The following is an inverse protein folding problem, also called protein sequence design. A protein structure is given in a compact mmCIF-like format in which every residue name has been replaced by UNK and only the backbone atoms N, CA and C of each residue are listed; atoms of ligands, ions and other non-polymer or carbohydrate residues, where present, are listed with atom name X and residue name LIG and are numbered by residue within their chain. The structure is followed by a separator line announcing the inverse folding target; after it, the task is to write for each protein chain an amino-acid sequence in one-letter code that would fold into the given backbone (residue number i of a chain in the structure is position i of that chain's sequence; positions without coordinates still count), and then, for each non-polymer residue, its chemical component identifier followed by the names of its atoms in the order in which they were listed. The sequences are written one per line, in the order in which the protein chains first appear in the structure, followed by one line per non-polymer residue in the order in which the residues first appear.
data_IF_819952267843
#
_entry.id   IF_819952267843
#
_cell.length_a   1.000
_cell.length_b   1.000
_cell.length_c   1.000
_cell.angle_alpha   90.00
_cell.angle_beta   90.00
_cell.angle_gamma   90.00
#
_symmetry.space_group_name_H-M   'P 1'
#
loop_
_entity.id
_entity.type
_entity.pdbx_description
1 polymer ?
#
# COMPACT_ATOMS: atom_id res chain seq x y z
N UNK A 1 29.93 7.07 21.13
CA UNK A 1 30.32 7.06 19.87
C UNK A 1 31.73 6.65 19.21
N UNK A 2 31.78 5.62 19.20
CA UNK A 2 33.36 4.92 18.42
C UNK A 2 33.36 3.92 17.41
N UNK A 3 32.23 3.61 16.67
CA UNK A 3 32.19 2.92 15.35
C UNK A 3 31.84 3.43 14.50
N UNK A 4 31.26 4.39 14.29
CA UNK A 4 31.10 5.84 12.97
C UNK A 4 32.24 6.26 12.63
N UNK A 5 33.71 6.42 13.75
CA UNK A 5 35.02 6.51 13.29
C UNK A 5 36.17 6.14 12.60
N UNK A 6 35.30 4.45 12.62
CA UNK A 6 36.56 3.17 12.28
C UNK A 6 35.52 3.24 11.21
N UNK A 7 34.98 3.26 10.61
CA UNK A 7 34.20 2.86 9.28
C UNK A 7 34.25 3.31 8.22
N UNK A 8 34.05 3.23 7.27
CA UNK A 8 33.77 4.30 5.80
C UNK A 8 32.28 3.75 5.60
N UNK A 9 32.00 5.24 5.85
CA UNK A 9 30.72 5.10 5.16
C UNK A 9 30.57 5.21 3.35
N UNK A 10 29.53 3.90 2.61
CA UNK A 10 29.37 3.48 1.48
C UNK A 10 27.85 4.06 1.22
N UNK A 11 27.41 5.09 0.63
CA UNK A 11 26.35 5.59 0.56
C UNK A 11 25.34 4.52 -0.68
N UNK A 12 24.25 4.39 -0.42
CA UNK A 12 23.23 3.64 -1.27
C UNK A 12 22.41 4.42 -2.23
N UNK A 13 22.26 5.18 -2.87
CA UNK A 13 21.43 5.91 -3.29
C UNK A 13 20.54 5.02 -4.08
N UNK A 14 18.89 5.80 -3.90
CA UNK A 14 18.01 5.37 -4.51
C UNK A 14 18.31 5.13 -6.20
N UNK A 15 17.99 4.03 -7.02
CA UNK A 15 17.38 4.31 -8.14
C UNK A 15 17.06 4.81 -8.84
N UNK A 16 17.34 5.21 -10.02
CA UNK A 16 16.13 6.21 -10.76
C UNK A 16 14.99 5.17 -11.71
N UNK A 17 13.65 5.81 -11.29
CA UNK A 17 12.06 4.57 -11.39
C UNK A 17 12.20 4.17 -12.58
N UNK A 18 12.83 4.57 -13.61
CA UNK A 18 13.63 4.56 -15.45
C UNK A 18 14.57 3.28 -15.52
N UNK A 19 15.46 3.19 -14.45
CA UNK A 19 16.16 1.74 -14.16
C UNK A 19 15.66 0.83 -13.24
N UNK A 20 14.75 0.89 -12.36
CA UNK A 20 13.97 -0.07 -11.73
C UNK A 20 13.04 -0.94 -12.72
N UNK A 21 12.40 0.23 -13.77
CA UNK A 21 11.18 -0.37 -14.71
C UNK A 21 11.96 -1.24 -15.10
N UNK A 22 13.34 -0.93 -16.41
CA UNK A 22 14.09 -1.39 -17.11
C UNK A 22 14.32 -3.01 -17.11
N UNK A 23 15.09 -2.99 -15.35
CA UNK A 23 15.17 -3.79 -14.86
C UNK A 23 14.02 -5.14 -14.78
N UNK A 24 12.91 -4.58 -14.41
CA UNK A 24 11.64 -5.21 -14.08
C UNK A 24 11.03 -6.15 -15.37
N UNK A 25 10.99 -5.09 -16.55
CA UNK A 25 11.00 -5.46 -18.03
C UNK A 25 11.53 -6.75 -18.23
N UNK A 26 13.21 -6.33 -18.12
CA UNK A 26 14.23 -7.34 -18.11
C UNK A 26 14.43 -9.09 -17.63
N UNK A 27 14.08 -9.05 -16.44
CA UNK A 27 14.17 -10.03 -15.58
C UNK A 27 12.70 -10.83 -15.05
N UNK A 28 12.18 -9.75 -15.45
CA UNK A 28 10.40 -10.46 -15.14
C UNK A 28 9.52 -10.75 -16.10
N UNK A 29 9.81 -9.97 -17.72
CA UNK A 29 9.10 -10.00 -18.46
C UNK A 29 7.36 -9.37 -18.49
N UNK A 30 7.38 -8.20 -17.83
CA UNK A 30 6.47 -7.50 -17.47
C UNK A 30 5.95 -6.57 -18.32
N UNK A 31 5.03 -6.19 -18.41
CA UNK A 31 4.85 -4.79 -19.39
C UNK A 31 5.13 -3.56 -18.88
N UNK A 32 5.49 -2.49 -19.81
CA UNK A 32 5.80 -1.60 -19.12
C UNK A 32 5.14 -0.73 -18.47
N UNK A 33 3.80 -0.66 -18.82
CA UNK A 33 2.93 0.13 -17.57
C UNK A 33 2.89 -0.32 -16.37
N UNK A 34 3.21 -1.71 -16.27
CA UNK A 34 3.24 -2.67 -15.16
C UNK A 34 4.63 -2.64 -14.08
N UNK A 35 5.87 -2.32 -15.25
CA UNK A 35 6.91 -2.31 -14.41
C UNK A 35 7.39 -0.58 -14.09
N UNK A 36 6.29 -0.02 -15.03
CA UNK A 36 6.59 1.82 -14.01
C UNK A 36 6.04 2.25 -13.28
N UNK A 37 4.53 1.33 -13.01
CA UNK A 37 3.75 1.26 -11.51
C UNK A 37 4.21 0.59 -10.20
N UNK A 38 5.38 -0.16 -10.67
CA UNK A 38 5.77 -0.98 -9.64
C UNK A 38 7.22 -0.24 -9.18
N UNK A 39 7.96 0.32 -9.93
CA UNK A 39 8.76 1.34 -10.35
C UNK A 39 8.53 2.20 -9.69
N UNK A 40 7.13 3.01 -9.45
CA UNK A 40 7.49 4.22 -9.26
C UNK A 40 6.93 3.68 -7.68
N UNK A 41 6.28 2.63 -7.22
CA UNK A 41 6.09 2.38 -5.61
C UNK A 41 6.95 2.07 -5.05
N UNK A 42 7.98 1.65 -5.66
CA UNK A 42 9.20 0.92 -5.39
C UNK A 42 10.40 1.99 -4.78
N UNK A 43 9.77 3.31 -4.67
CA UNK A 43 10.90 4.15 -4.50
C UNK A 43 12.79 4.46 -4.59
N UNK A 44 12.84 3.63 -5.74
CA UNK A 44 14.21 3.27 -6.36
C UNK A 44 14.72 2.05 -5.73
N UNK A 45 13.70 1.21 -4.95
CA UNK A 45 14.69 0.24 -4.02
C UNK A 45 13.93 -1.14 -5.32
N UNK A 46 15.12 -1.40 -5.94
CA UNK A 46 14.84 -2.88 -6.80
C UNK A 46 14.44 -3.76 -6.01
N UNK A 47 14.89 -4.06 -5.00
CA UNK A 47 14.63 -5.29 -3.73
C UNK A 47 13.29 -4.80 -3.44
N UNK A 48 12.33 -3.85 -3.39
CA UNK A 48 10.95 -3.41 -2.71
C UNK A 48 10.22 -4.09 -3.81
N UNK A 49 10.75 -3.89 -5.04
CA UNK A 49 9.99 -3.42 -6.69
C UNK A 49 9.64 -5.00 -6.72
N UNK A 50 10.96 -5.99 -6.37
CA UNK A 50 11.08 -7.83 -6.72
C UNK A 50 10.06 -8.16 -5.33
N UNK A 51 9.70 -7.60 -4.54
CA UNK A 51 9.11 -7.93 -3.34
C UNK A 51 7.37 -7.80 -3.77
N UNK A 52 7.55 -6.52 -4.08
CA UNK A 52 6.10 -5.85 -4.40
C UNK A 52 5.57 -6.87 -5.73
N UNK A 53 6.32 -7.44 -6.51
CA UNK A 53 5.74 -8.19 -7.88
C UNK A 53 5.64 -9.87 -7.59
N UNK A 54 6.75 -10.37 -7.18
CA UNK A 54 6.20 -11.56 -6.21
C UNK A 54 5.42 -12.00 -5.37
N UNK A 55 4.99 -10.93 -4.43
CA UNK A 55 3.96 -10.93 -3.58
C UNK A 55 2.72 -10.83 -4.19
N UNK A 56 2.47 -10.51 -4.91
CA UNK A 56 1.51 -9.28 -5.81
C UNK A 56 0.60 -8.77 -5.07
N UNK A 57 1.32 -7.73 -4.59
CA UNK A 57 1.01 -7.06 -3.51
C UNK A 57 0.21 -5.53 -3.90
N UNK A 58 0.40 -5.60 -5.54
CA UNK A 58 -0.67 -4.25 -6.11
C UNK A 58 -1.93 -4.30 -6.26
N UNK A 59 -1.60 -5.91 -6.69
CA UNK A 59 -2.94 -6.82 -6.95
C UNK A 59 -4.16 -7.35 -5.67
N UNK A 60 -3.23 -7.16 -4.24
CA UNK A 60 -4.64 -7.56 -3.52
C UNK A 60 -4.91 -6.10 -2.71
N UNK A 61 -3.56 -4.85 -3.19
CA UNK A 61 -4.15 -3.22 -2.78
C UNK A 61 -5.47 -3.19 -2.94
N UNK A 62 -5.21 -3.31 -5.02
CA UNK A 62 -6.40 -2.79 -6.00
C UNK A 62 -7.65 -3.57 -5.29
N UNK A 63 -7.19 -4.98 -5.52
CA UNK A 63 -8.91 -6.16 -4.24
C UNK A 63 -9.44 -5.37 -3.11
N UNK A 64 -8.41 -5.16 -1.76
CA UNK A 64 -9.32 -4.36 -0.84
C UNK A 64 -9.37 -2.80 -1.36
N UNK A 65 -9.14 -2.12 -2.02
CA UNK A 65 -9.37 -0.32 -2.89
C UNK A 65 -10.69 -0.91 -3.61
N UNK A 66 -10.96 -1.73 -4.12
CA UNK A 66 -12.41 -1.59 -4.45
C UNK A 66 -13.27 -2.00 -3.55
N UNK A 67 -12.71 -3.36 -2.37
CA UNK A 67 -14.17 -3.76 -1.43
C UNK A 67 -14.36 -2.41 -0.79
N UNK A 68 -13.31 -1.93 0.06
CA UNK A 68 -13.55 -0.72 0.48
C UNK A 68 -14.13 0.48 -0.29
N UNK A 69 -14.46 0.49 -0.77
CA UNK A 69 -15.65 1.87 -2.04
C UNK A 69 -16.71 1.23 -2.50
N UNK A 70 -16.82 -0.18 -2.74
CA UNK A 70 -18.51 -0.92 -2.80
C UNK A 70 -19.05 -1.50 -1.61
N UNK A 71 -18.54 -1.90 -0.54
CA UNK A 71 -19.40 -2.10 0.14
C UNK A 71 -19.66 -1.04 1.38
N UNK A 72 -20.92 -1.55 1.49
CA UNK A 72 -21.92 -0.92 2.88
C UNK A 72 -21.78 -1.54 4.23
N UNK A 73 -21.48 -1.00 5.07
CA UNK A 73 -21.27 -1.51 6.36
C UNK A 73 -22.66 -2.18 6.96
N UNK A 74 -22.27 -3.40 7.92
CA UNK A 74 -23.06 -3.96 8.41
C UNK A 74 -24.30 -5.00 7.75
N UNK A 75 -23.97 -5.18 6.59
CA UNK A 75 -24.27 -6.07 5.41
C UNK A 75 -23.49 -7.56 5.73
N UNK A 76 -24.40 -8.55 5.67
CA UNK A 76 -23.68 -10.06 5.98
C UNK A 76 -22.60 -10.42 4.99
N UNK A 77 -22.78 -10.16 3.44
CA UNK A 77 -21.85 -10.32 2.45
C UNK A 77 -20.71 -8.97 3.13
N UNK A 78 -21.22 -8.31 3.45
CA UNK A 78 -19.70 -6.99 3.60
C UNK A 78 -18.90 -7.97 4.62
N UNK A 79 -19.36 -8.37 5.92
CA UNK A 79 -18.95 -9.47 6.82
C UNK A 79 -17.85 -10.57 5.75
N UNK A 80 -18.61 -11.22 5.34
CA UNK A 80 -17.46 -12.41 5.01
C UNK A 80 -16.82 -11.69 4.30
N UNK A 81 -16.73 -11.22 2.94
CA UNK A 81 -15.69 -10.54 2.30
C UNK A 81 -14.49 -9.99 3.01
N UNK A 82 -14.92 -9.25 4.29
CA UNK A 82 -13.98 -8.67 4.53
C UNK A 82 -13.26 -9.73 5.66
N UNK A 83 -13.51 -10.44 5.94
CA UNK A 83 -13.25 -11.70 7.00
C UNK A 83 -12.17 -12.37 5.75
N UNK A 84 -12.71 -12.33 4.83
CA UNK A 84 -11.81 -13.35 3.51
C UNK A 84 -10.69 -12.41 2.90
N UNK A 85 -10.67 -11.27 2.66
CA UNK A 85 -10.07 -10.02 2.46
C UNK A 85 -8.28 -10.14 3.84
N UNK A 86 -8.91 -9.95 4.80
CA UNK A 86 -8.70 -10.07 6.16
C UNK A 86 -7.18 -11.46 6.26
N UNK A 87 -8.05 -12.53 6.14
CA UNK A 87 -7.32 -13.56 5.76
C UNK A 87 -6.06 -13.90 4.51
N UNK A 88 -6.51 -13.13 3.56
CA UNK A 88 -5.75 -13.09 2.66
C UNK A 88 -4.26 -12.08 2.71
N UNK A 89 -4.80 -11.03 3.97
CA UNK A 89 -3.70 -10.17 4.05
C UNK A 89 -2.92 -10.83 4.74
N UNK A 90 -3.24 -11.33 5.91
CA UNK A 90 -2.56 -11.86 7.59
C UNK A 90 -1.62 -12.91 6.67
N UNK A 91 -2.14 -13.67 6.03
CA UNK A 91 -0.82 -14.53 4.83
C UNK A 91 0.39 -14.22 4.36
N UNK A 92 0.21 -12.89 4.25
CA UNK A 92 1.86 -12.02 3.69
C UNK A 92 2.61 -11.86 5.06
N UNK A 93 2.08 -12.40 6.20
CA UNK A 93 3.34 -12.19 7.36
C UNK A 93 4.26 -10.96 7.60
N UNK A 94 5.15 -11.18 6.87
CA UNK A 94 6.25 -10.01 7.42
C UNK A 94 6.09 -9.01 6.31
N UNK A 95 5.56 -9.65 4.93
CA UNK A 95 5.02 -8.40 4.17
C UNK A 95 3.81 -8.17 4.35
N UNK A 96 3.09 -7.98 5.06
CA UNK A 96 1.43 -7.33 5.32
C UNK A 96 1.96 -6.04 5.76
N UNK A 97 3.27 -5.40 6.52
CA UNK A 97 4.02 -4.50 6.44
C UNK A 97 4.24 -2.82 5.22
N UNK A 98 4.01 -4.14 3.92
CA UNK A 98 4.54 -3.30 2.61
C UNK A 98 3.08 -3.10 2.33
N UNK A 99 2.09 -4.19 2.71
CA UNK A 99 0.69 -3.66 2.24
C UNK A 99 -0.22 -2.86 2.58
N UNK A 100 0.32 -2.86 4.26
CA UNK A 100 -0.60 -1.56 4.98
C UNK A 100 -0.23 -0.44 3.94
N UNK A 101 1.69 -0.07 4.04
CA UNK A 101 2.12 1.08 3.52
C UNK A 101 1.58 1.48 2.05
N UNK A 102 1.03 0.63 1.55
CA UNK A 102 0.56 0.89 0.06
C UNK A 102 -0.80 1.26 -0.21
N UNK A 103 -1.51 0.45 0.97
CA UNK A 103 -2.99 0.93 1.33
C UNK A 103 -2.68 2.46 2.09
N UNK A 104 -1.94 2.75 2.51
CA UNK A 104 -1.38 4.68 3.06
C UNK A 104 -1.22 5.34 2.29
N UNK A 105 -0.25 5.34 0.98
CA UNK A 105 -0.23 6.01 0.14
C UNK A 105 -1.06 6.34 -0.96
N UNK A 106 -1.73 5.11 -0.53
CA UNK A 106 -3.44 5.46 -1.73
C UNK A 106 -4.12 6.82 -1.01
N UNK A 107 -4.57 6.34 0.24
CA UNK A 107 -4.95 7.60 1.00
C UNK A 107 -4.54 9.02 1.21
N UNK A 108 -3.32 8.80 0.97
CA UNK A 108 -2.42 10.12 1.03
C UNK A 108 -2.89 10.54 0.00
N UNK A 109 -2.76 10.00 -1.34
CA UNK A 109 -3.00 10.36 -2.71
C UNK A 109 -4.45 11.22 -2.85
N UNK A 110 -5.33 10.36 -2.23
CA UNK A 110 -7.60 11.06 -2.23
C UNK A 110 -6.59 12.18 -1.37
N UNK A 111 -6.10 12.37 -0.18
CA UNK A 111 -6.05 13.95 0.45
C UNK A 111 -5.16 14.79 -0.58
N UNK A 112 -4.10 14.41 -1.18
CA UNK A 112 -3.43 14.88 -2.17
C UNK A 112 -5.07 15.64 -3.70
N UNK A 113 -4.91 14.75 -4.56
CA UNK A 113 -6.11 14.99 -5.38
C UNK A 113 -7.38 15.75 -4.82
N UNK A 114 -7.89 15.83 -3.61
CA UNK A 114 -9.25 16.23 -2.97
C UNK A 114 -8.71 17.84 -2.75
N UNK A 115 -7.57 17.95 -2.31
CA UNK A 115 -6.82 19.58 -2.13
C UNK A 115 -6.28 20.17 -3.71
N UNK A 116 -6.77 19.23 -5.00
CA UNK A 116 -6.12 19.94 -6.33
C UNK A 116 -4.60 19.29 -6.66
N UNK A 117 -3.37 18.74 -5.43
CA UNK A 117 -2.46 18.57 -5.42
C UNK A 117 -1.67 17.32 -6.55
N UNK A 118 -2.35 17.42 -7.43
CA UNK A 118 -2.19 16.42 -8.67
C UNK A 118 -0.90 15.73 -9.13
N UNK A 119 -0.18 16.52 -9.04
CA UNK A 119 1.49 16.65 -9.38
C UNK A 119 2.18 15.52 -8.80
N UNK A 120 1.61 15.12 -7.59
CA UNK A 120 2.54 14.39 -6.84
C UNK A 120 1.86 13.06 -6.56
N UNK A 121 1.03 12.64 -7.20
CA UNK A 121 0.14 11.68 -6.74
C UNK A 121 1.34 10.07 -7.15
N UNK A 122 1.10 9.27 -6.67
CA UNK A 122 1.90 8.18 -7.13
C UNK A 122 1.27 6.80 -7.88
N UNK A 123 -0.26 6.48 -6.65
CA UNK A 123 -0.99 5.19 -7.10
C UNK A 123 -1.87 5.95 -8.24
N UNK A 124 -1.09 6.16 -9.48
CA UNK A 124 -2.16 6.26 -10.82
C UNK A 124 -2.66 5.21 -11.25
N UNK A 125 -2.36 3.95 -11.34
CA UNK A 125 -3.11 2.50 -11.14
C UNK A 125 -4.37 2.66 -10.79
N UNK A 126 -4.59 3.63 -9.49
CA UNK A 126 -5.78 3.52 -9.06
C UNK A 126 -6.30 4.79 -9.08
N UNK A 127 -6.39 5.34 -10.07
CA UNK A 127 -6.63 7.24 -10.63
C UNK A 127 -8.29 6.76 -11.23
N UNK A 128 -8.96 5.72 -11.64
CA UNK A 128 -10.29 5.46 -11.75
C UNK A 128 -11.10 5.35 -10.02
N UNK A 129 -10.65 5.17 -8.83
CA UNK A 129 -10.95 4.69 -8.04
C UNK A 129 -11.38 6.75 -7.01
N UNK A 130 -10.63 7.50 -7.65
CA UNK A 130 -9.97 8.71 -6.81
C UNK A 130 -11.45 9.44 -6.55
N UNK A 131 -12.22 9.43 -7.57
CA UNK A 131 -13.30 10.36 -7.54
C UNK A 131 -14.42 9.66 -6.65
N UNK A 132 -14.26 8.69 -6.53
CA UNK A 132 -15.35 7.26 -6.04
C UNK A 132 -15.24 7.89 -4.51
N UNK A 133 -14.02 7.63 -4.25
CA UNK A 133 -13.40 7.69 -2.77
C UNK A 133 -13.50 9.29 -2.23
N UNK A 134 -13.26 10.11 -2.60
CA UNK A 134 -13.22 11.53 -2.58
C UNK A 134 -15.07 11.51 -2.02
N UNK A 135 -15.90 11.43 -2.98
CA UNK A 135 -17.35 11.57 -2.80
C UNK A 135 -17.95 9.93 -1.38
N UNK A 136 -17.16 9.24 -1.28
CA UNK A 136 -17.71 8.79 0.02
C UNK A 136 -17.11 9.16 1.20
N UNK A 137 -15.96 9.34 1.37
CA UNK A 137 -14.95 10.07 2.23
C UNK A 137 -14.76 11.55 2.56
N UNK A 138 -14.92 12.49 3.32
CA UNK A 138 -14.34 13.64 3.45
C UNK A 138 -13.06 13.24 3.80
N UNK A 139 -12.15 14.45 3.67
CA UNK A 139 -10.32 14.55 4.53
C UNK A 139 -10.60 14.32 5.74
N UNK A 140 -11.30 14.69 6.77
CA UNK A 140 -11.33 14.23 8.50
C UNK A 140 -11.40 13.12 8.50
N UNK A 141 -12.39 12.14 7.27
CA UNK A 141 -12.61 10.70 7.52
C UNK A 141 -11.36 10.11 6.80
N UNK A 142 -10.76 10.26 5.85
CA UNK A 142 -9.25 10.23 5.18
C UNK A 142 -8.17 10.04 6.03
N UNK A 143 -8.05 11.30 6.87
CA UNK A 143 -7.07 11.50 7.75
C UNK A 143 -7.09 10.23 9.00
N UNK A 144 -8.50 10.16 9.67
CA UNK A 144 -8.89 9.08 10.79
C UNK A 144 -7.88 7.74 10.10
N UNK A 145 -8.42 7.35 8.49
CA UNK A 145 -8.08 6.14 8.44
C UNK A 145 -6.65 5.86 8.59
N UNK A 146 -5.91 7.04 8.02
CA UNK A 146 -4.42 7.10 7.77
C UNK A 146 -4.08 7.02 9.61
N UNK A 147 -4.58 7.20 10.87
CA UNK A 147 -4.88 6.60 12.14
C UNK A 147 -4.87 5.55 12.33
N UNK A 148 -5.69 4.64 11.74
CA UNK A 148 -6.31 3.54 11.93
C UNK A 148 -5.33 2.17 10.96
N UNK A 149 -4.55 3.00 10.14
CA UNK A 149 -3.43 2.11 9.24
C UNK A 149 -2.25 1.96 10.30
N UNK A 150 -2.23 3.59 10.96
CA UNK A 150 -0.42 3.11 11.60
C UNK A 150 -0.78 2.95 13.24
N UNK A 151 -2.07 2.57 13.94
CA UNK A 151 -2.40 1.85 14.58
C UNK A 151 -2.19 0.42 14.54
N UNK A 152 -2.63 -0.16 13.34
CA UNK A 152 -2.55 -1.15 12.75
C UNK A 152 -1.49 -2.10 12.58
N UNK A 153 -0.45 -1.20 12.28
CA UNK A 153 1.15 -1.23 11.68
C UNK A 153 1.99 -1.50 13.23
N UNK A 154 1.40 -0.40 14.19
CA UNK A 154 1.83 -0.89 15.65
C UNK A 154 1.84 -2.06 16.45
N UNK A 155 0.20 -2.25 15.94
CA UNK A 155 -0.20 -3.42 16.40
C UNK A 155 0.39 -4.94 16.17
N UNK A 156 1.02 -4.73 14.49
CA UNK A 156 1.56 -5.93 13.81
C UNK A 156 3.04 -5.74 14.42
N UNK A 157 3.79 -4.82 14.36
CA UNK A 157 5.07 -4.66 15.39
C UNK A 157 5.04 -5.33 16.68
N UNK A 158 4.25 -5.46 17.42
CA UNK A 158 4.20 -6.12 18.72
C UNK A 158 4.08 -7.60 18.86
N UNK A 159 3.81 -8.02 17.22
CA UNK A 159 3.57 -9.01 17.43
C UNK A 159 1.78 -9.66 17.78
N UNK A 160 0.85 -9.02 17.70
CA UNK A 160 -0.59 -9.33 17.65
C UNK A 160 -0.93 -9.86 16.30
N UNK A 161 -2.19 -10.89 17.06
CA UNK A 161 -2.68 -11.83 15.78
C UNK A 161 -2.71 -11.18 14.44
N UNK A 162 -1.86 -11.03 13.58
CA UNK A 162 -2.30 -10.58 12.12
C UNK A 162 -4.17 -10.38 11.73
N UNK A 163 -4.56 -11.71 12.04
CA UNK A 163 -5.88 -11.70 10.86
C UNK A 163 -6.54 -10.75 11.80
N UNK A 164 -6.69 -10.87 13.19
CA UNK A 164 -7.32 -10.12 14.20
C UNK A 164 -7.55 -8.47 13.55
N UNK A 165 -6.41 -7.80 13.85
CA UNK A 165 -5.68 -6.98 13.26
C UNK A 165 -6.32 -6.93 11.75
N UNK A 166 -5.63 -7.10 11.21
CA UNK A 166 -6.86 -6.55 9.54
C UNK A 166 -8.46 -6.96 9.69
N UNK A 167 -8.64 -7.73 10.27
CA UNK A 167 -10.22 -7.57 10.29
C UNK A 167 -10.60 -6.69 10.96
N UNK A 168 -10.51 -5.86 12.07
CA UNK A 168 -10.57 -4.68 12.78
C UNK A 168 -10.23 -3.51 11.87
N UNK A 169 -9.18 -3.53 11.56
CA UNK A 169 -8.74 -2.60 10.62
C UNK A 169 -9.70 -2.38 9.42
N UNK A 170 -9.74 -3.20 8.23
CA UNK A 170 -10.72 -3.44 7.30
C UNK A 170 -12.35 -3.15 7.73
N UNK A 171 -12.68 -3.30 8.99
CA UNK A 171 -14.08 -2.84 9.26
C UNK A 171 -14.05 -1.54 9.74
N UNK A 172 -13.04 -1.02 10.16
CA UNK A 172 -12.97 -0.08 10.49
C UNK A 172 -12.32 1.41 9.41
N UNK A 173 -11.62 0.73 7.82
CA UNK A 173 -12.21 1.72 6.70
C UNK A 173 -13.48 1.77 5.84
N UNK A 174 -14.23 0.68 6.25
CA UNK A 174 -15.21 0.68 5.34
C UNK A 174 -16.09 2.22 4.97
#
# INVERSE_FOLDING_TARGET
PTILSRCQTVPFFPLPQTEVAKILEQEAGIAPDSAATLAAMAEGSLGRARLLLAKNLLGLRQEIVDHLLRCEPDTPATIQTISELAESAAKLKEDLSELLELITTWIHDLLLFGHGASGSIINHDLSPTFQTACRRWSSRQLSERLRLLDTARKQLARNCNPTAVCEVLFFDLL
#
